data_IF_138835429335
#
_entry.id   IF_138835429335
#
_cell.length_a   1.000
_cell.length_b   1.000
_cell.length_c   1.000
_cell.angle_alpha   90.00
_cell.angle_beta   90.00
_cell.angle_gamma   90.00
#
_symmetry.space_group_name_H-M   'P 1'
#
loop_
_entity.id
_entity.type
_entity.pdbx_description
1 polymer ?
#
# COMPACT_ATOMS: atom_id res chain seq x y z
N UNK A 1 -12.50 26.29 20.34
CA UNK A 1 -12.20 25.25 20.84
C UNK A 1 -12.08 24.07 20.58
N UNK A 2 -11.10 23.62 19.91
CA UNK A 2 -10.54 22.49 19.81
C UNK A 2 -11.28 21.38 19.77
N UNK A 3 -11.55 20.60 18.45
CA UNK A 3 -11.98 19.12 18.03
C UNK A 3 -10.93 18.27 18.10
N UNK A 4 -9.10 18.55 18.65
CA UNK A 4 -8.11 18.46 18.36
C UNK A 4 -7.40 17.22 19.33
N UNK A 5 -8.42 16.25 19.46
CA UNK A 5 -7.85 15.02 20.08
C UNK A 5 -8.29 14.18 19.19
N UNK A 6 -8.01 13.94 18.14
CA UNK A 6 -7.83 12.68 17.07
C UNK A 6 -6.60 12.24 18.09
N UNK A 7 -6.82 11.41 18.99
CA UNK A 7 -5.58 10.39 18.86
C UNK A 7 -4.89 9.72 17.54
N UNK A 8 -3.92 9.77 17.58
CA UNK A 8 -3.18 9.21 16.59
C UNK A 8 -3.11 7.86 17.47
N UNK A 9 -3.41 6.61 16.83
CA UNK A 9 -3.27 5.61 17.53
C UNK A 9 -1.52 5.35 17.42
N UNK A 10 -1.34 5.76 19.08
CA UNK A 10 -0.02 5.51 19.13
C UNK A 10 0.68 4.06 18.55
N UNK A 11 2.04 4.21 17.78
CA UNK A 11 2.66 2.48 18.07
C UNK A 11 2.23 1.75 18.70
N UNK A 12 1.29 0.99 18.32
CA UNK A 12 0.92 -0.49 19.20
C UNK A 12 2.00 -1.21 18.90
N UNK A 13 3.19 -1.78 19.53
CA UNK A 13 4.11 -2.97 18.91
C UNK A 13 3.47 -4.45 19.22
N UNK A 14 1.99 -4.29 19.76
CA UNK A 14 1.47 -5.46 20.16
C UNK A 14 0.43 -5.97 19.17
N UNK A 15 0.56 -6.58 17.81
CA UNK A 15 -1.08 -6.62 17.35
C UNK A 15 -1.47 -8.06 17.97
N UNK A 16 -2.14 -7.76 18.33
CA UNK A 16 -2.96 -9.82 18.71
C UNK A 16 -3.66 -10.19 17.71
N UNK A 17 -4.24 -9.35 16.73
CA UNK A 17 -5.29 -9.87 15.98
C UNK A 17 -4.98 -10.99 15.00
N UNK A 18 -5.52 -12.31 14.92
CA UNK A 18 -5.51 -13.61 14.20
C UNK A 18 -5.24 -13.38 12.94
N UNK A 19 -5.49 -12.22 12.07
CA UNK A 19 -5.08 -12.05 10.89
C UNK A 19 -3.34 -11.65 10.56
N UNK A 20 -3.07 -10.75 11.86
CA UNK A 20 -1.81 -10.51 11.86
C UNK A 20 -0.99 -9.40 11.28
N UNK A 21 -0.25 -8.83 10.53
CA UNK A 21 0.40 -8.53 9.30
C UNK A 21 0.07 -8.79 8.29
N UNK A 22 0.27 -7.65 7.28
CA UNK A 22 0.01 -7.49 5.65
C UNK A 22 1.73 -6.81 5.53
N UNK A 23 1.72 -7.11 4.30
CA UNK A 23 2.81 -6.43 3.45
C UNK A 23 2.07 -4.78 3.18
N UNK A 24 2.84 -3.53 3.37
CA UNK A 24 2.31 -2.73 3.46
C UNK A 24 3.53 -1.61 2.87
N UNK A 25 3.25 -0.80 1.47
CA UNK A 25 4.84 -0.40 0.77
C UNK A 25 6.19 -0.91 1.19
N UNK A 26 7.33 -0.70 0.60
CA UNK A 26 8.12 -1.49 0.17
C UNK A 26 9.33 -1.74 1.23
N UNK A 27 8.79 -1.02 2.74
CA UNK A 27 9.11 -1.68 3.41
C UNK A 27 8.43 -1.89 5.25
N UNK A 28 7.44 -1.88 5.20
CA UNK A 28 6.64 -1.90 6.23
C UNK A 28 5.69 -2.98 6.22
N UNK A 29 4.75 -3.28 7.43
CA UNK A 29 4.17 -4.34 7.60
C UNK A 29 2.85 -3.60 8.45
N UNK A 30 1.28 -3.69 8.02
CA UNK A 30 0.44 -3.31 8.57
C UNK A 30 -0.80 -4.07 9.03
N UNK A 31 -1.76 -3.95 10.17
CA UNK A 31 -2.56 -5.09 10.52
C UNK A 31 -3.93 -4.36 9.76
N UNK A 32 -4.62 -5.01 9.36
CA UNK A 32 -5.68 -4.45 8.35
C UNK A 32 -6.62 -3.94 9.55
N UNK A 33 -6.55 -4.81 11.07
CA UNK A 33 -7.83 -4.67 11.41
C UNK A 33 -7.51 -3.32 12.99
N UNK A 34 -6.36 -3.27 13.50
CA UNK A 34 -5.95 -1.97 14.36
C UNK A 34 -4.98 -1.12 13.92
N UNK A 35 -4.74 -1.61 12.71
CA UNK A 35 -3.91 -0.30 11.69
C UNK A 35 -1.86 0.06 12.27
N UNK A 36 -1.86 -1.08 13.10
CA UNK A 36 -0.72 -1.38 13.71
C UNK A 36 0.71 -1.51 12.52
N UNK A 37 1.56 -0.36 12.23
CA UNK A 37 2.18 -1.17 11.41
C UNK A 37 4.05 -0.86 12.11
N UNK A 38 4.67 -2.12 11.51
CA UNK A 38 5.84 -2.35 11.70
C UNK A 38 7.05 -2.79 10.42
N UNK A 39 7.90 -2.22 10.84
CA UNK A 39 8.89 -2.97 9.89
C UNK A 39 9.94 -4.30 10.52
N UNK A 40 10.62 -4.69 9.39
CA UNK A 40 11.05 -6.22 9.69
C UNK A 40 11.76 -6.22 10.86
N UNK A 41 12.00 -4.91 11.24
CA UNK A 41 12.68 -5.36 12.88
C UNK A 41 11.76 -5.61 13.85
N UNK A 42 10.65 -4.64 13.60
CA UNK A 42 9.46 -4.83 14.31
C UNK A 42 8.61 -6.07 14.26
N UNK A 43 8.29 -6.53 13.01
CA UNK A 43 8.23 -8.12 13.07
C UNK A 43 8.93 -9.23 13.83
N UNK A 44 10.19 -8.92 13.63
CA UNK A 44 10.87 -9.85 14.34
C UNK A 44 10.88 -9.84 15.93
N UNK A 45 11.10 -8.69 16.56
CA UNK A 45 10.91 -8.33 18.02
C UNK A 45 9.02 -8.99 18.09
N UNK A 46 7.82 -8.12 17.74
CA UNK A 46 6.71 -9.00 17.64
C UNK A 46 6.92 -10.87 17.83
N UNK A 47 7.64 -11.77 16.95
CA UNK A 47 7.76 -12.91 17.16
C UNK A 47 8.67 -12.78 18.41
N UNK A 48 9.79 -12.72 18.54
CA UNK A 48 10.11 -12.71 20.32
C UNK A 48 9.69 -12.38 21.20
N UNK A 49 8.42 -11.43 21.65
CA UNK A 49 7.84 -11.28 22.63
C UNK A 49 6.84 -12.30 22.69
N UNK A 50 6.64 -13.19 22.10
CA UNK A 50 5.73 -14.60 22.41
C UNK A 50 6.32 -15.41 22.66
N UNK A 51 7.92 -15.63 21.98
CA UNK A 51 8.96 -16.95 22.73
C UNK A 51 9.07 -16.58 24.00
N UNK A 52 9.12 -15.44 24.54
CA UNK A 52 9.45 -14.62 25.97
C UNK A 52 8.33 -15.06 26.65
N UNK A 53 6.97 -14.82 26.18
CA UNK A 53 5.71 -15.00 26.70
C UNK A 53 5.58 -16.34 27.00
N UNK A 54 6.13 -17.28 26.18
CA UNK A 54 5.91 -18.82 26.13
C UNK A 54 6.80 -19.04 27.12
N UNK A 55 8.34 -18.69 26.95
CA UNK A 55 9.18 -18.99 27.98
C UNK A 55 9.05 -18.90 29.15
N UNK A 56 8.61 -17.98 29.71
CA UNK A 56 8.51 -16.89 31.24
C UNK A 56 6.85 -18.33 31.80
N UNK A 57 6.06 -18.58 30.44
CA UNK A 57 5.02 -19.76 31.33
C UNK A 57 5.50 -21.03 31.75
N UNK A 58 7.03 -21.64 31.57
CA UNK A 58 7.60 -22.42 31.89
C UNK A 58 7.59 -22.58 33.47
N UNK A 59 7.91 -21.68 33.53
CA UNK A 59 8.08 -20.93 35.30
C UNK A 59 7.11 -21.00 36.03
N UNK A 60 6.23 -21.03 35.75
CA UNK A 60 4.86 -20.93 36.44
C UNK A 60 4.72 -22.01 37.06
N UNK A 61 4.34 -22.17 38.34
CA UNK A 61 4.42 -23.26 39.54
C UNK A 61 3.43 -24.37 39.10
N UNK A 62 3.11 -25.71 39.01
CA UNK A 62 2.54 -26.77 38.67
C UNK A 62 1.33 -26.87 39.61
N UNK A 63 0.17 -25.57 39.92
CA UNK A 63 -1.11 -25.95 39.97
C UNK A 63 -1.92 -26.68 39.72
N UNK A 64 -3.28 -26.37 39.72
CA UNK A 64 -5.16 -27.10 39.13
C UNK A 64 -4.88 -27.63 37.17
N UNK A 65 -3.37 -27.87 36.53
CA UNK A 65 -3.74 -28.04 35.34
C UNK A 65 -3.65 -26.60 34.51
N UNK A 66 -4.00 -25.63 35.09
CA UNK A 66 -3.65 -23.99 34.68
C UNK A 66 -2.64 -23.96 33.38
N UNK A 67 -1.30 -24.37 34.20
CA UNK A 67 -0.33 -23.77 33.22
C UNK A 67 0.11 -24.68 32.17
N UNK A 68 -0.54 -25.84 31.70
CA UNK A 68 -0.92 -26.62 30.63
C UNK A 68 -1.45 -26.12 29.79
N UNK A 69 -2.94 -25.32 30.15
CA UNK A 69 -3.42 -24.62 29.53
C UNK A 69 -2.72 -23.18 28.79
N UNK A 70 -2.05 -22.32 29.73
CA UNK A 70 -1.76 -21.52 29.29
C UNK A 70 -0.51 -21.73 28.64
N UNK A 71 0.11 -22.87 28.56
CA UNK A 71 1.57 -22.92 27.84
C UNK A 71 0.82 -23.72 26.50
N UNK A 72 0.20 -24.07 26.24
CA UNK A 72 -0.53 -24.33 24.92
C UNK A 72 -0.84 -23.54 24.05
N UNK A 73 -1.68 -22.54 24.56
CA UNK A 73 -2.24 -21.27 24.39
C UNK A 73 -1.18 -20.74 23.94
N UNK A 74 0.02 -20.18 24.38
CA UNK A 74 1.41 -19.38 24.17
C UNK A 74 2.11 -20.15 23.48
N UNK A 75 2.17 -21.15 22.76
CA UNK A 75 2.77 -22.19 22.22
C UNK A 75 2.00 -21.87 21.20
N UNK A 76 0.89 -22.00 20.74
CA UNK A 76 0.11 -21.92 19.61
C UNK A 76 0.03 -20.05 19.26
N UNK A 77 0.42 -19.55 19.85
CA UNK A 77 0.86 -18.01 19.59
C UNK A 77 1.93 -17.50 18.66
N UNK A 78 3.15 -18.29 19.59
CA UNK A 78 4.48 -18.43 18.57
C UNK A 78 4.21 -18.92 17.49
N UNK A 79 3.43 -20.23 17.15
CA UNK A 79 3.15 -20.87 16.02
C UNK A 79 2.86 -19.73 14.95
N UNK A 80 2.14 -19.20 15.48
CA UNK A 80 0.98 -18.82 14.58
C UNK A 80 1.89 -17.39 14.10
N UNK A 81 2.57 -16.40 15.15
CA UNK A 81 3.62 -15.54 14.72
C UNK A 81 4.19 -15.81 13.38
N UNK A 82 5.44 -16.71 13.75
CA UNK A 82 6.59 -17.56 13.05
C UNK A 82 5.66 -18.14 11.80
N UNK A 83 4.81 -19.01 11.50
CA UNK A 83 3.66 -18.81 10.32
C UNK A 83 3.89 -17.59 9.55
N UNK A 84 3.25 -16.72 10.27
CA UNK A 84 2.75 -15.66 9.52
C UNK A 84 4.22 -14.79 9.16
N UNK A 85 5.13 -14.80 9.57
CA UNK A 85 6.19 -13.93 9.39
C UNK A 85 7.21 -14.47 8.39
N UNK A 86 6.95 -15.96 8.46
CA UNK A 86 7.50 -17.19 7.22
C UNK A 86 6.69 -16.80 5.78
N UNK A 87 5.30 -16.63 5.78
CA UNK A 87 4.51 -16.04 4.93
C UNK A 87 4.76 -14.85 4.46
N UNK A 88 5.17 -13.85 4.91
CA UNK A 88 5.76 -12.67 4.53
C UNK A 88 6.70 -12.40 4.43
N UNK A 89 7.84 -13.40 4.92
CA UNK A 89 8.97 -13.37 3.91
C UNK A 89 9.30 -14.08 2.60
N UNK A 90 8.70 -15.55 2.87
CA UNK A 90 8.54 -16.32 1.94
C UNK A 90 7.72 -16.01 0.33
N UNK A 91 6.57 -15.64 0.84
CA UNK A 91 6.15 -14.63 -0.32
C UNK A 91 6.91 -13.55 -1.33
N UNK A 92 7.44 -13.95 -2.57
CA UNK A 92 8.11 -12.87 -3.13
C UNK A 92 6.93 -11.82 -2.32
N UNK A 93 7.59 -10.92 -1.97
CA UNK A 93 7.34 -9.35 -1.73
C UNK A 93 6.81 -8.90 -3.10
N UNK A 94 5.97 -8.89 -3.93
CA UNK A 94 5.36 -8.54 -5.03
C UNK A 94 6.26 -7.45 -5.57
N UNK A 95 7.36 -7.41 -6.23
CA UNK A 95 7.61 -6.19 -6.52
C UNK A 95 6.41 -5.57 -7.75
N UNK A 96 5.11 -5.13 -6.51
CA UNK A 96 3.71 -4.62 -7.45
C UNK A 96 4.68 -3.93 -8.85
N UNK A 97 4.21 -4.84 -9.98
CA UNK A 97 4.82 -5.20 -10.96
C UNK A 97 4.71 -3.54 -11.49
N UNK A 98 6.17 -3.26 -11.32
CA UNK A 98 6.92 -1.78 -11.56
C UNK A 98 6.58 -1.70 -12.52
N UNK A 99 5.49 -0.46 -12.99
CA UNK A 99 5.40 0.26 -14.41
C UNK A 99 7.05 0.96 -14.69
N UNK A 100 7.15 0.10 -15.90
CA UNK A 100 8.31 0.31 -16.47
C UNK A 100 8.19 1.77 -17.28
N UNK A 101 6.51 2.12 -18.02
CA UNK A 101 6.65 2.57 -18.62
C UNK A 101 4.81 2.89 -18.03
N UNK A 102 4.43 4.40 -18.28
CA UNK A 102 3.20 4.73 -18.64
C UNK A 102 2.93 6.04 -19.52
N UNK A 103 1.65 5.62 -20.21
CA UNK A 103 1.28 6.33 -21.60
C UNK A 103 0.16 6.73 -20.97
N UNK A 104 -0.20 8.13 -21.08
CA UNK A 104 -1.07 9.50 -20.73
C UNK A 104 -1.79 9.58 -21.95
N UNK A 105 -2.64 9.39 -22.55
CA UNK A 105 -3.55 10.21 -23.53
C UNK A 105 -4.61 11.05 -22.97
N UNK A 106 -4.31 12.37 -23.84
CA UNK A 106 -5.14 13.31 -23.19
C UNK A 106 -6.87 13.22 -24.34
N UNK A 107 -7.86 12.70 -23.53
CA UNK A 107 -8.95 12.80 -24.52
C UNK A 107 -9.99 13.77 -23.70
N UNK A 108 -10.15 14.92 -25.05
CA UNK A 108 -10.90 16.38 -25.14
C UNK A 108 -12.56 15.99 -24.62
N UNK A 109 -12.82 14.73 -25.12
CA UNK A 109 -14.35 14.53 -25.00
C UNK A 109 -14.90 15.36 -26.31
N UNK A 110 -15.88 14.14 -26.93
CA UNK A 110 -16.42 14.81 -28.20
C UNK A 110 -17.62 15.64 -28.19
N UNK A 111 -18.14 16.41 -29.07
CA UNK A 111 -18.76 17.51 -28.90
C UNK A 111 -20.37 16.98 -28.67
N UNK A 112 -20.72 16.05 -28.12
CA UNK A 112 -21.54 16.14 -26.87
C UNK A 112 -21.89 15.50 -25.84
N UNK A 113 -21.37 16.03 -24.72
CA UNK A 113 -21.31 15.83 -22.88
C UNK A 113 -20.58 15.26 -22.68
N UNK A 114 -19.02 14.53 -23.33
CA UNK A 114 -18.53 13.95 -22.73
C UNK A 114 -17.57 14.65 -22.00
N UNK A 115 -17.17 14.62 -20.57
CA UNK A 115 -15.97 15.24 -20.26
C UNK A 115 -14.86 14.44 -20.53
N UNK A 116 -13.77 15.49 -20.20
CA UNK A 116 -12.84 15.51 -20.61
C UNK A 116 -11.71 14.74 -19.68
N UNK A 117 -10.86 13.91 -20.09
CA UNK A 117 -10.15 12.52 -19.42
C UNK A 117 -8.89 12.01 -19.64
N UNK A 118 -8.49 11.71 -19.67
CA UNK A 118 -7.14 10.71 -19.42
C UNK A 118 -6.72 9.46 -19.55
N UNK A 119 -6.75 8.63 -20.71
CA UNK A 119 -6.49 7.46 -20.87
C UNK A 119 -5.07 6.81 -20.69
N UNK A 120 -5.04 6.21 -20.06
CA UNK A 120 -3.65 6.12 -19.11
C UNK A 120 -3.54 4.26 -19.14
N UNK A 121 -2.18 4.01 -19.66
CA UNK A 121 -1.95 2.69 -19.78
C UNK A 121 -0.42 2.15 -19.37
N UNK A 122 -0.79 1.60 -18.67
CA UNK A 122 0.58 0.77 -17.66
C UNK A 122 1.21 -0.16 -18.42
N UNK A 123 2.39 0.07 -18.49
CA UNK A 123 3.56 -1.49 -18.94
C UNK A 123 4.04 -1.72 -18.04
N UNK A 124 3.76 -2.48 -17.75
CA UNK A 124 5.00 -3.55 -16.45
C UNK A 124 6.21 -4.14 -17.31
N UNK A 125 7.71 -4.28 -16.35
CA UNK A 125 8.49 -5.39 -16.63
C UNK A 125 8.53 -6.54 -16.03
N UNK A 126 8.67 -7.34 -16.36
CA UNK A 126 8.32 -8.95 -15.33
C UNK A 126 9.01 -9.44 -14.63
N UNK A 127 7.95 -9.66 -13.56
CA UNK A 127 6.89 -10.68 -13.97
C UNK A 127 5.69 -9.89 -14.40
N UNK A 128 4.86 -10.39 -15.57
CA UNK A 128 3.54 -9.34 -16.12
C UNK A 128 2.60 -9.72 -15.03
N UNK A 129 1.21 -9.19 -14.88
CA UNK A 129 0.25 -9.50 -14.32
C UNK A 129 -0.42 -10.04 -15.77
N UNK A 130 -1.45 -10.91 -15.40
CA UNK A 130 -2.39 -11.53 -16.36
C UNK A 130 -2.85 -10.76 -17.02
N UNK A 131 -2.92 -9.27 -16.89
CA UNK A 131 -3.46 -8.06 -17.72
C UNK A 131 -2.25 -8.19 -18.50
N UNK A 132 -1.77 -8.16 -19.58
CA UNK A 132 -0.79 -7.24 -19.85
C UNK A 132 -0.21 -5.91 -19.66
N UNK A 133 -1.68 -4.90 -19.93
CA UNK A 133 -1.11 -3.38 -19.50
C UNK A 133 -2.39 -3.41 -18.52
N UNK A 134 -2.47 -2.62 -17.80
CA UNK A 134 -3.35 -1.99 -17.08
C UNK A 134 -4.01 -0.94 -17.54
N UNK A 135 -5.55 -0.40 -17.91
CA UNK A 135 -5.69 0.58 -18.42
C UNK A 135 -6.57 1.49 -17.12
N UNK A 136 -6.30 2.62 -17.18
CA UNK A 136 -6.95 4.04 -15.73
C UNK A 136 -7.83 4.67 -17.00
N UNK A 137 -9.16 5.50 -16.40
CA UNK A 137 -9.84 6.16 -16.91
C UNK A 137 -9.78 7.38 -15.79
N UNK A 138 -9.05 8.37 -16.16
CA UNK A 138 -9.01 9.66 -14.82
C UNK A 138 -9.90 11.22 -15.62
N UNK A 139 -10.49 11.60 -15.18
CA UNK A 139 -11.03 12.76 -15.20
C UNK A 139 -9.88 13.80 -15.58
N UNK A 140 -10.10 14.82 -16.09
CA UNK A 140 -9.29 16.01 -16.52
C UNK A 140 -9.71 17.06 -15.77
N UNK A 141 -9.69 16.81 -14.21
CA UNK A 141 -10.27 18.37 -13.44
C UNK A 141 -9.25 17.58 -12.34
N UNK A 142 -8.43 18.99 -11.87
CA UNK A 142 -7.47 18.58 -10.69
C UNK A 142 -8.16 18.32 -9.48
N UNK A 143 -9.39 18.19 -9.18
CA UNK A 143 -9.74 17.61 -7.93
C UNK A 143 -9.99 16.42 -7.48
N UNK A 144 -10.77 15.72 -8.87
CA UNK A 144 -10.80 14.24 -9.25
C UNK A 144 -9.82 13.44 -9.18
N UNK A 145 -8.66 14.08 -9.79
CA UNK A 145 -6.81 13.68 -10.46
C UNK A 145 -6.32 13.67 -8.49
N UNK A 146 -7.11 14.50 -8.29
CA UNK A 146 -6.08 14.69 -6.62
C UNK A 146 -6.51 13.54 -5.70
N UNK A 147 -7.65 13.69 -5.31
CA UNK A 147 -8.88 12.29 -4.69
C UNK A 147 -8.20 10.88 -5.56
N UNK A 148 -7.81 10.84 -6.27
CA UNK A 148 -7.11 9.12 -6.93
C UNK A 148 -5.91 9.35 -6.25
N UNK A 149 -4.89 10.63 -5.46
CA UNK A 149 -3.84 9.94 -4.79
C UNK A 149 -3.91 9.33 -3.29
N UNK A 150 -5.00 9.13 -3.11
CA UNK A 150 -5.43 8.90 -2.17
C UNK A 150 -6.17 7.23 -1.86
N UNK A 151 -6.43 6.71 -3.29
CA UNK A 151 -6.56 5.52 -3.74
C UNK A 151 -5.66 4.44 -3.17
N UNK A 152 -6.45 3.28 -3.03
CA UNK A 152 -6.16 2.01 -2.07
C UNK A 152 -5.27 1.06 -3.00
N UNK A 153 -4.93 1.52 -4.44
CA UNK A 153 -4.33 0.66 -5.67
C UNK A 153 -3.20 1.19 -5.58
N UNK A 154 -1.80 0.92 -4.84
CA UNK A 154 -0.67 2.00 -5.56
C UNK A 154 -0.24 2.47 -7.01
N UNK A 155 -0.48 1.27 -7.99
CA UNK A 155 -1.12 2.12 -9.39
C UNK A 155 -0.92 2.82 -9.92
N UNK A 156 -2.66 2.91 -9.40
CA UNK A 156 -3.64 4.07 -9.26
C UNK A 156 -3.14 5.32 -9.21
N UNK A 157 -2.45 5.45 -7.78
CA UNK A 157 -1.95 6.54 -6.86
C UNK A 157 -0.77 6.98 -7.75
N UNK A 158 0.44 6.18 -8.52
CA UNK A 158 1.35 6.66 -9.02
C UNK A 158 1.05 7.10 -10.50
N UNK A 159 0.09 6.67 -10.95
CA UNK A 159 -0.34 7.40 -12.30
C UNK A 159 -1.46 8.56 -12.16
N UNK A 160 -2.35 8.46 -10.89
CA UNK A 160 -2.85 9.95 -10.95
C UNK A 160 -1.59 11.09 -10.45
N UNK A 161 -0.62 10.66 -9.67
CA UNK A 161 0.36 11.59 -9.75
C UNK A 161 0.93 12.35 -10.86
N UNK A 162 1.23 11.21 -11.79
CA UNK A 162 1.92 11.78 -13.37
C UNK A 162 0.60 12.19 -14.19
N UNK A 163 -0.16 11.79 -14.03
CA UNK A 163 -1.79 12.29 -14.46
C UNK A 163 -1.51 13.71 -14.30
N UNK A 164 -1.88 14.34 -12.74
CA UNK A 164 -1.83 15.57 -12.39
C UNK A 164 -0.21 16.42 -12.46
N UNK A 165 0.86 15.97 -12.79
CA UNK A 165 2.21 16.61 -13.61
C UNK A 165 1.74 16.79 -15.11
N UNK A 166 1.09 16.00 -15.76
CA UNK A 166 0.88 16.38 -17.07
C UNK A 166 -0.24 17.36 -17.18
N UNK A 167 -1.41 17.16 -16.99
CA UNK A 167 -2.28 18.29 -16.76
C UNK A 167 -1.98 19.62 -16.23
N UNK A 168 -1.13 19.90 -15.08
CA UNK A 168 -0.26 21.10 -14.88
C UNK A 168 0.14 21.70 -16.12
N UNK A 169 1.09 20.94 -16.51
CA UNK A 169 1.53 20.87 -17.85
C UNK A 169 0.76 21.66 -19.25
N UNK A 170 -0.48 21.23 -19.09
CA UNK A 170 -1.36 21.57 -20.22
C UNK A 170 -1.70 22.37 -20.05
N UNK A 171 -2.36 22.89 -18.62
CA UNK A 171 -3.13 24.09 -18.30
C UNK A 171 -1.99 25.56 -18.49
N UNK A 172 -0.52 25.30 -18.51
CA UNK A 172 0.21 26.37 -18.43
C UNK A 172 0.56 26.81 -19.77
N UNK A 173 0.24 25.44 -20.94
CA UNK A 173 0.39 25.58 -22.46
C UNK A 173 -0.75 26.26 -22.63
N UNK A 174 -2.14 26.36 -22.05
CA UNK A 174 -3.30 26.58 -22.84
C UNK A 174 -3.50 28.48 -21.60
N UNK A 175 -2.92 28.61 -20.73
CA UNK A 175 -2.58 30.12 -20.21
C UNK A 175 -1.59 30.70 -21.16
N UNK A 176 -0.67 30.26 -21.53
CA UNK A 176 -0.03 30.85 -22.73
C UNK A 176 -0.26 31.25 -24.25
N UNK A 177 -1.33 30.53 -24.33
CA UNK A 177 -2.01 30.35 -25.64
C UNK A 177 -1.62 29.54 -26.92
N UNK A 178 -0.70 28.45 -26.23
CA UNK A 178 0.28 27.71 -26.98
C UNK A 178 -1.15 26.65 -26.59
N UNK A 179 -0.57 25.81 -28.16
CA UNK A 179 -1.38 24.08 -28.37
C UNK A 179 -0.80 23.29 -27.12
N UNK A 180 -1.69 22.98 -26.58
CA UNK A 180 -1.23 21.76 -25.44
C UNK A 180 -1.17 20.21 -25.78
N UNK A 181 0.28 19.77 -25.32
CA UNK A 181 0.56 18.50 -26.04
C UNK A 181 -0.90 17.40 -25.43
N UNK A 182 -1.48 16.48 -26.47
CA UNK A 182 -2.60 15.65 -26.29
C UNK A 182 -1.95 14.37 -25.88
N UNK A 183 -0.96 13.82 -25.80
CA UNK A 183 -0.07 12.76 -25.07
C UNK A 183 1.40 13.02 -24.04
N UNK A 184 1.75 12.47 -23.32
CA UNK A 184 2.89 12.23 -22.84
C UNK A 184 3.22 10.71 -22.16
N UNK A 185 4.84 9.94 -22.42
CA UNK A 185 5.34 8.92 -21.85
C UNK A 185 5.99 9.03 -20.61
N UNK A 186 5.71 8.47 -19.46
CA UNK A 186 6.47 8.22 -18.53
C UNK A 186 7.19 7.21 -18.31
N UNK A 187 8.54 6.93 -18.16
CA UNK A 187 9.21 5.72 -18.07
C UNK A 187 9.75 5.91 -16.46
N UNK A 188 10.07 4.75 -16.13
CA UNK A 188 10.63 3.87 -14.56
C UNK A 188 11.28 5.00 -13.53
N UNK A 189 12.35 5.98 -14.43
CA UNK A 189 13.39 6.56 -13.69
C UNK A 189 12.19 7.54 -13.61
N UNK A 190 11.20 8.29 -13.72
CA UNK A 190 10.70 9.65 -13.62
C UNK A 190 9.47 9.09 -12.29
N UNK A 191 9.38 7.69 -11.61
CA UNK A 191 8.71 7.33 -10.33
C UNK A 191 9.49 7.33 -9.60
N UNK A 192 10.82 7.87 -9.45
CA UNK A 192 11.59 8.00 -8.31
C UNK A 192 11.24 9.14 -7.65
N UNK A 193 10.66 9.14 -6.31
CA UNK A 193 10.63 9.95 -5.33
C UNK A 193 10.96 9.57 -3.76
#
# INVERSE_FOLDING_TARGET
MNRAERERPGRREGCEHPEGFRTFKDVSYLCPVCGAELDDGGLTRWVREAERLRDESYSLEEGDGFREIVLRDRQREVYRRRKLVYELRSTPRVRAARPEMVLILHDPGDEAGSEERYDCRVFYKEPRPASAVDRFSVPARTGDILDLKSDSNPVLRSVAQKVFEFHSQRLSFTELGETAPGRRVFYANEFRL
#
